data_IF_805278830979
#
_entry.id   IF_805278830979
#
_cell.length_a   1.000
_cell.length_b   1.000
_cell.length_c   1.000
_cell.angle_alpha   90.00
_cell.angle_beta   90.00
_cell.angle_gamma   90.00
#
_symmetry.space_group_name_H-M   'P 1'
#
loop_
_entity.id
_entity.type
_entity.pdbx_description
1 polymer ?
#
# COMPACT_ATOMS: atom_id res chain seq x y z
N UNK A 1 -25.56 -23.04 97.77
CA UNK A 1 -25.28 -23.65 96.67
C UNK A 1 -26.23 -22.87 95.50
N UNK A 2 -25.69 -23.13 94.68
CA UNK A 2 -26.60 -22.47 93.12
C UNK A 2 -26.31 -20.99 93.15
N UNK A 3 -25.85 -20.95 91.87
CA UNK A 3 -26.38 -19.55 90.64
C UNK A 3 -25.79 -18.43 91.16
N UNK A 4 -24.99 -17.58 90.05
CA UNK A 4 -25.24 -16.74 88.84
C UNK A 4 -24.57 -15.58 88.98
N UNK A 5 -22.97 -15.64 88.31
CA UNK A 5 -22.58 -14.35 87.70
C UNK A 5 -23.13 -13.69 86.05
N UNK A 6 -23.75 -12.31 86.21
CA UNK A 6 -23.71 -11.78 85.19
C UNK A 6 -22.83 -10.43 84.59
N UNK A 7 -22.19 -10.90 83.33
CA UNK A 7 -21.75 -10.39 82.37
C UNK A 7 -20.71 -10.21 81.25
N UNK A 8 -20.97 -10.81 80.29
CA UNK A 8 -19.62 -10.70 79.34
C UNK A 8 -19.54 -9.85 78.60
N UNK A 9 -17.98 -9.06 78.60
CA UNK A 9 -18.06 -8.13 77.76
C UNK A 9 -17.56 -8.70 76.54
N UNK A 10 -17.84 -8.98 75.22
CA UNK A 10 -17.82 -9.24 74.28
C UNK A 10 -16.69 -8.19 73.42
N UNK A 11 -15.63 -8.43 73.82
CA UNK A 11 -14.42 -7.74 73.03
C UNK A 11 -14.72 -8.52 71.41
N UNK A 12 -15.26 -7.95 70.58
CA UNK A 12 -15.35 -7.86 68.82
C UNK A 12 -13.92 -7.00 68.42
N UNK A 13 -12.89 -7.99 68.34
CA UNK A 13 -11.96 -7.41 67.78
C UNK A 13 -12.13 -7.43 66.16
N UNK A 14 -12.68 -6.03 65.81
CA UNK A 14 -12.97 -5.89 63.85
C UNK A 14 -11.98 -5.98 63.93
N UNK A 15 -11.26 -6.57 62.73
CA UNK A 15 -10.36 -7.22 61.46
C UNK A 15 -11.13 -5.87 60.68
N UNK A 16 -10.51 -4.91 60.34
CA UNK A 16 -10.87 -4.51 59.26
C UNK A 16 -9.59 -4.87 58.77
N UNK A 17 -9.74 -5.47 57.52
CA UNK A 17 -8.79 -5.98 56.29
C UNK A 17 -9.14 -4.95 55.27
N UNK A 18 -8.06 -3.89 55.55
CA UNK A 18 -7.50 -2.95 54.71
C UNK A 18 -7.60 -4.09 53.08
N UNK A 19 -8.28 -4.17 52.72
CA UNK A 19 -8.18 -4.70 50.94
C UNK A 19 -7.76 -3.64 50.35
N UNK A 20 -6.73 -3.06 50.45
CA UNK A 20 -6.23 -1.96 49.22
C UNK A 20 -6.14 -2.54 47.69
N UNK A 21 -7.49 -2.54 47.45
CA UNK A 21 -7.32 -2.44 46.29
C UNK A 21 -6.56 -1.98 45.26
N UNK A 22 -5.29 -1.99 44.98
CA UNK A 22 -4.74 -1.54 43.81
C UNK A 22 -5.14 -1.47 42.46
N UNK A 23 -6.33 -0.72 42.48
CA UNK A 23 -6.42 -0.42 41.27
C UNK A 23 -5.54 0.04 40.45
N UNK A 24 -4.29 -0.49 39.41
CA UNK A 24 -3.85 -0.70 38.35
C UNK A 24 -4.73 -0.17 37.50
N UNK A 25 -4.38 1.58 37.26
CA UNK A 25 -5.50 2.26 36.42
C UNK A 25 -5.39 1.50 35.21
N UNK A 26 -5.93 0.22 34.79
CA UNK A 26 -5.94 0.56 33.25
C UNK A 26 -5.80 1.47 32.25
N UNK A 27 -4.78 1.39 31.53
CA UNK A 27 -4.89 3.06 30.22
C UNK A 27 -6.28 2.36 29.84
N UNK A 28 -7.45 3.09 29.78
CA UNK A 28 -8.54 2.92 28.97
C UNK A 28 -8.14 2.94 27.21
N UNK A 29 -7.08 3.71 26.83
CA UNK A 29 -6.28 4.09 25.66
C UNK A 29 -5.50 2.71 25.08
N UNK A 30 -5.33 1.65 26.02
CA UNK A 30 -4.55 0.49 25.27
C UNK A 30 -5.43 -0.67 25.05
N UNK A 31 -7.12 -0.25 25.24
CA UNK A 31 -8.58 -0.96 24.75
C UNK A 31 -9.20 -0.47 24.05
N UNK A 32 -8.92 1.22 23.27
CA UNK A 32 -9.85 1.95 22.64
C UNK A 32 -9.44 2.07 21.16
N UNK A 33 -10.36 1.30 20.30
CA UNK A 33 -10.09 1.01 19.16
C UNK A 33 -10.15 2.52 18.05
N UNK A 34 -10.11 3.64 18.83
CA UNK A 34 -9.84 4.84 18.24
C UNK A 34 -9.09 5.64 17.08
N UNK A 35 -9.92 5.11 15.93
CA UNK A 35 -9.34 5.38 14.56
C UNK A 35 -9.53 7.44 13.97
N UNK A 36 -8.58 7.43 13.39
CA UNK A 36 -8.50 8.40 12.52
C UNK A 36 -8.08 8.16 11.38
N UNK A 37 -9.68 9.59 10.30
CA UNK A 37 -8.87 9.47 9.09
C UNK A 37 -8.86 10.88 8.65
N UNK A 38 -8.52 11.28 7.34
CA UNK A 38 -8.56 12.55 6.89
C UNK A 38 -9.14 12.48 5.77
N UNK A 39 -10.30 13.60 5.26
CA UNK A 39 -10.72 13.40 3.88
C UNK A 39 -10.95 15.00 3.16
N UNK A 40 -10.17 15.12 2.18
CA UNK A 40 -9.99 17.17 1.21
C UNK A 40 -11.62 17.09 0.86
N UNK A 41 -11.89 18.21 0.63
CA UNK A 41 -13.41 18.45 0.24
C UNK A 41 -13.15 18.59 -1.44
N UNK A 42 -14.44 18.27 -2.24
CA UNK A 42 -13.82 18.20 -3.60
C UNK A 42 -13.44 19.99 -3.84
N UNK A 43 -13.58 20.45 -3.38
CA UNK A 43 -12.56 22.13 -3.84
C UNK A 43 -11.42 22.49 -3.43
N UNK A 44 -10.98 20.96 -2.59
CA UNK A 44 -9.32 21.35 -2.23
C UNK A 44 -8.95 22.16 -0.64
N UNK A 45 -9.68 22.99 -0.53
CA UNK A 45 -9.76 23.96 0.67
C UNK A 45 -9.84 23.68 2.07
N UNK A 46 -10.58 22.71 2.29
CA UNK A 46 -11.59 22.04 3.41
C UNK A 46 -10.60 20.28 3.87
N UNK A 47 -9.98 20.05 4.60
CA UNK A 47 -10.28 19.09 5.42
C UNK A 47 -11.09 19.27 6.30
N UNK A 48 -11.50 17.59 6.29
CA UNK A 48 -11.82 16.66 7.14
C UNK A 48 -11.50 16.04 8.08
N UNK A 49 -11.66 15.40 9.52
CA UNK A 49 -10.85 14.46 10.01
C UNK A 49 -12.51 13.79 10.51
N UNK A 50 -12.26 12.87 10.30
CA UNK A 50 -13.29 11.27 10.75
C UNK A 50 -12.51 11.01 12.38
N UNK A 51 -13.28 10.51 13.02
CA UNK A 51 -13.04 9.84 14.02
C UNK A 51 -14.03 8.62 14.25
N UNK A 52 -13.47 7.14 14.52
CA UNK A 52 -14.49 6.48 14.71
C UNK A 52 -13.72 5.14 15.61
N UNK A 53 -14.78 4.22 16.51
CA UNK A 53 -14.24 3.68 17.73
C UNK A 53 -14.27 5.00 18.68
N UNK A 54 -13.55 4.42 19.89
CA UNK A 54 -13.19 4.72 21.13
C UNK A 54 -14.40 5.39 22.10
N UNK A 55 -14.44 6.18 22.72
CA UNK A 55 -16.21 6.96 23.33
C UNK A 55 -16.15 8.02 22.82
N UNK A 56 -17.49 8.40 22.40
CA UNK A 56 -17.43 9.79 21.75
C UNK A 56 -18.47 11.17 23.28
N UNK A 57 -18.24 12.11 23.02
CA UNK A 57 -17.32 13.25 22.20
C UNK A 57 -16.46 12.76 21.77
N UNK A 58 -15.61 13.58 20.68
CA UNK A 58 -14.47 13.65 19.99
C UNK A 58 -14.38 15.04 20.29
N UNK A 59 -13.12 15.11 20.48
CA UNK A 59 -11.88 16.66 20.28
C UNK A 59 -10.91 16.82 19.28
N UNK A 60 -11.09 17.93 18.50
CA UNK A 60 -10.12 17.82 17.52
C UNK A 60 -8.85 19.07 17.78
N UNK A 61 -7.33 18.77 17.54
CA UNK A 61 -6.86 19.72 17.80
C UNK A 61 -6.19 19.41 16.12
N UNK A 62 -6.01 20.54 15.77
CA UNK A 62 -4.97 20.49 14.13
C UNK A 62 -3.95 21.14 14.65
N UNK A 63 -3.19 21.10 13.67
CA UNK A 63 -1.74 21.37 14.58
C UNK A 63 -1.44 23.16 14.26
N UNK A 64 -2.09 23.90 13.33
CA UNK A 64 -3.06 24.71 12.77
C UNK A 64 -3.75 25.52 13.70
N UNK A 65 -3.81 25.27 14.61
CA UNK A 65 -4.79 26.03 15.92
C UNK A 65 -6.06 25.85 15.82
N UNK A 66 -6.77 24.66 15.22
CA UNK A 66 -8.45 24.71 15.34
C UNK A 66 -8.65 23.70 15.82
N UNK A 67 -9.88 23.88 16.89
CA UNK A 67 -10.90 22.95 17.55
C UNK A 67 -12.20 22.07 16.92
N UNK A 68 -11.73 21.99 15.09
CA UNK A 68 -13.05 21.47 14.84
C UNK A 68 -12.94 19.93 14.18
N UNK A 69 -13.41 19.68 13.64
CA UNK A 69 -13.28 18.73 12.61
C UNK A 69 -13.03 18.92 11.24
N UNK A 70 -13.08 19.90 10.75
CA UNK A 70 -12.30 20.90 9.68
C UNK A 70 -11.72 21.80 10.10
N UNK A 71 -10.61 21.84 8.85
CA UNK A 71 -9.94 22.97 9.01
C UNK A 71 -9.63 23.38 7.16
N UNK A 72 -9.87 24.81 7.31
CA UNK A 72 -9.82 25.29 6.21
C UNK A 72 -7.99 25.27 5.69
N UNK A 73 -7.66 24.52 4.79
CA UNK A 73 -5.81 24.65 4.17
C UNK A 73 -5.33 25.54 3.55
N UNK A 74 -6.36 26.32 3.46
CA UNK A 74 -5.75 27.80 2.37
C UNK A 74 -5.95 27.31 1.31
N UNK A 75 -6.01 28.24 -0.08
CA UNK A 75 -5.85 28.04 -1.57
C UNK A 75 -4.81 27.59 -2.29
N UNK A 76 -3.61 27.07 -1.52
CA UNK A 76 -2.51 26.31 -1.57
C UNK A 76 -1.49 26.32 -1.03
N UNK A 77 -1.73 24.91 -0.19
CA UNK A 77 -0.36 24.84 0.71
C UNK A 77 0.02 23.46 0.72
N UNK A 78 1.23 22.90 0.01
CA UNK A 78 1.59 22.23 -0.05
C UNK A 78 2.28 22.13 1.45
N UNK A 79 1.95 20.22 2.03
CA UNK A 79 2.90 20.12 3.02
C UNK A 79 1.76 18.53 3.80
N UNK A 80 2.38 18.72 5.01
CA UNK A 80 1.44 17.28 6.01
C UNK A 80 0.46 18.53 6.87
N UNK A 81 -0.64 17.49 7.15
CA UNK A 81 -1.20 18.55 7.95
C UNK A 81 -1.22 17.16 8.74
N UNK A 82 -1.58 17.32 10.24
CA UNK A 82 -1.52 16.54 11.49
C UNK A 82 -3.00 16.89 12.28
N UNK A 83 -3.21 16.19 13.06
CA UNK A 83 -4.71 16.56 13.97
C UNK A 83 -4.65 15.39 14.54
N UNK A 84 -4.45 15.97 16.13
CA UNK A 84 -4.64 15.36 17.11
C UNK A 84 -6.17 15.45 17.74
N UNK A 85 -6.86 13.65 17.79
CA UNK A 85 -8.05 13.50 18.00
C UNK A 85 -8.12 12.64 19.30
N UNK A 86 -8.86 13.34 20.23
CA UNK A 86 -8.78 13.13 21.96
C UNK A 86 -10.39 12.47 21.62
N UNK A 87 -10.65 10.99 22.29
CA UNK A 87 -11.97 10.62 23.05
C UNK A 87 -12.58 11.01 24.27
N UNK A 88 -13.82 10.65 24.62
CA UNK A 88 -14.20 10.90 26.30
C UNK A 88 -12.96 10.61 27.46
N UNK A 89 -12.73 9.17 26.76
CA UNK A 89 -12.00 8.83 27.69
C UNK A 89 -10.25 9.23 27.73
N UNK A 90 -10.10 10.24 27.16
CA UNK A 90 -9.12 10.55 26.78
C UNK A 90 -7.87 10.04 26.16
N UNK A 91 -8.22 9.44 25.41
CA UNK A 91 -7.57 8.45 24.39
C UNK A 91 -6.91 9.63 23.05
N UNK A 92 -6.06 9.32 22.89
CA UNK A 92 -4.91 10.20 21.61
C UNK A 92 -4.79 9.52 20.61
N UNK A 93 -5.20 10.03 19.14
CA UNK A 93 -4.91 9.37 17.95
C UNK A 93 -4.26 10.11 17.38
N UNK A 94 -2.97 10.55 16.57
CA UNK A 94 -2.63 11.47 15.62
C UNK A 94 -2.87 11.09 13.82
N UNK A 95 -4.12 11.69 13.31
CA UNK A 95 -4.44 11.39 11.93
C UNK A 95 -3.20 12.41 11.25
N UNK A 96 -2.79 11.94 10.18
CA UNK A 96 -1.78 12.84 8.96
C UNK A 96 -2.15 12.41 7.44
N UNK A 97 -2.47 13.62 7.12
CA UNK A 97 -2.24 13.80 5.21
C UNK A 97 -1.70 14.72 4.96
N UNK A 98 -0.86 14.39 3.35
CA UNK A 98 -0.27 15.19 2.64
C UNK A 98 -1.03 15.79 1.35
N UNK A 99 -0.96 17.05 1.20
CA UNK A 99 -1.65 17.79 0.09
C UNK A 99 -0.79 17.97 -0.53
N UNK A 100 -0.73 18.11 -2.17
CA UNK A 100 -0.54 18.77 -3.14
C UNK A 100 -1.09 19.79 -3.95
N UNK A 101 -0.08 20.98 -3.77
CA UNK A 101 -0.93 21.79 -4.22
C UNK A 101 -1.78 22.25 -5.67
N UNK A 102 -2.73 22.48 -5.59
CA UNK A 102 -3.33 22.70 -6.87
C UNK A 102 -3.11 21.92 -8.30
N UNK A 103 -2.94 20.22 -8.45
CA UNK A 103 -2.85 19.58 -9.33
C UNK A 103 -3.26 18.20 -8.42
N UNK A 104 -4.44 18.06 -8.11
CA UNK A 104 -4.70 16.70 -8.39
C UNK A 104 -4.57 15.74 -9.18
N UNK A 105 -3.52 15.16 -9.55
CA UNK A 105 -3.17 14.63 -10.70
C UNK A 105 -4.20 13.18 -11.16
N UNK A 106 -5.12 13.30 -10.08
CA UNK A 106 -6.20 11.96 -10.51
C UNK A 106 -7.23 12.82 -9.95
N UNK A 107 -8.26 13.00 -11.30
CA UNK A 107 -9.47 13.44 -11.28
C UNK A 107 -10.69 12.67 -10.22
N UNK A 108 -10.28 11.24 -9.65
CA UNK A 108 -11.04 10.62 -8.79
C UNK A 108 -10.16 10.18 -7.60
N UNK A 109 -10.32 10.25 -6.51
CA UNK A 109 -9.43 9.53 -4.88
C UNK A 109 -10.32 8.12 -4.85
N UNK A 110 -9.55 7.34 -4.52
CA UNK A 110 -10.17 5.60 -4.38
C UNK A 110 -9.91 4.76 -5.26
N UNK A 111 -10.27 4.53 -6.20
CA UNK A 111 -10.24 3.30 -7.24
C UNK A 111 -10.63 3.84 -8.55
N UNK A 112 -10.29 2.90 -9.38
CA UNK A 112 -11.05 2.69 -11.01
C UNK A 112 -10.90 1.11 -11.21
N UNK A 113 -12.10 0.76 -11.70
CA UNK A 113 -12.50 -0.73 -12.61
C UNK A 113 -11.66 -0.73 -13.76
N UNK A 114 -11.04 -1.85 -13.56
CA UNK A 114 -10.41 -2.39 -15.27
C UNK A 114 -11.45 -3.30 -16.30
N UNK A 115 -11.55 -3.27 -17.49
CA UNK A 115 -12.26 -3.95 -18.19
C UNK A 115 -12.98 -5.37 -18.24
N UNK A 116 -12.36 -5.77 -16.87
CA UNK A 116 -12.82 -7.16 -16.76
C UNK A 116 -13.65 -6.85 -14.91
N UNK A 117 -13.74 -5.45 -14.72
CA UNK A 117 -14.60 -5.35 -13.76
C UNK A 117 -13.30 -5.83 -12.35
N UNK A 118 -12.42 -5.42 -12.46
CA UNK A 118 -11.60 -6.08 -11.25
C UNK A 118 -11.24 -4.19 -10.72
N UNK A 119 -11.42 -3.85 -9.50
CA UNK A 119 -10.86 -2.78 -9.21
C UNK A 119 -9.37 -2.83 -8.32
N UNK A 120 -9.19 -1.24 -8.93
CA UNK A 120 -7.34 -1.18 -8.52
C UNK A 120 -7.89 0.73 -7.71
N UNK A 121 -7.09 0.35 -6.49
CA UNK A 121 -6.79 1.73 -6.15
C UNK A 121 -5.71 2.61 -6.79
N UNK A 122 -6.36 4.03 -6.51
CA UNK A 122 -5.23 4.89 -7.07
C UNK A 122 -4.50 5.52 -5.87
N UNK A 123 -3.25 5.67 -6.07
CA UNK A 123 -2.15 6.17 -5.42
C UNK A 123 -1.45 7.26 -6.12
N UNK A 124 -1.04 8.00 -5.22
CA UNK A 124 -0.32 9.38 -6.00
C UNK A 124 1.26 9.55 -5.55
N UNK A 125 2.93 9.54 -6.06
CA UNK A 125 3.41 9.24 -6.07
C UNK A 125 3.85 10.42 -6.56
N UNK A 126 4.68 11.15 -6.13
CA UNK A 126 5.14 13.01 -6.88
C UNK A 126 3.55 13.23 -7.43
N UNK A 127 4.05 13.81 -8.73
CA UNK A 127 3.38 14.42 -9.44
C UNK A 127 2.02 13.30 -10.30
N UNK A 128 2.56 12.11 -9.72
CA UNK A 128 2.15 11.02 -11.06
C UNK A 128 0.48 9.87 -10.12
N UNK A 129 -0.18 9.68 -11.15
CA UNK A 129 -1.37 8.97 -11.00
C UNK A 129 -0.71 7.07 -10.54
N UNK A 130 -0.67 6.18 -9.88
CA UNK A 130 -0.65 4.72 -10.19
C UNK A 130 -1.64 3.84 -9.71
N UNK A 131 -1.60 2.69 -10.28
CA UNK A 131 -2.14 1.78 -10.08
C UNK A 131 -1.78 1.00 -8.74
N UNK A 132 -2.45 0.51 -7.51
CA UNK A 132 -2.16 -0.61 -6.83
C UNK A 132 -3.52 -1.65 -6.56
N UNK A 133 -3.15 -2.41 -6.17
CA UNK A 133 -1.43 -3.62 -6.74
C UNK A 133 -1.11 -3.66 -8.14
N UNK A 134 -0.50 -5.05 -8.23
CA UNK A 134 0.28 -5.63 -9.52
C UNK A 134 -1.37 -5.75 -10.09
N UNK A 135 -1.13 -5.03 -11.80
CA UNK A 135 -1.98 -5.45 -12.23
C UNK A 135 -2.65 -7.40 -12.44
N UNK A 136 -3.83 -7.53 -12.11
CA UNK A 136 -4.30 -8.91 -12.26
C UNK A 136 -5.74 -9.09 -13.60
N UNK A 137 -5.44 -8.04 -14.06
CA UNK A 137 -6.49 -8.21 -15.35
C UNK A 137 -6.91 -9.02 -16.62
N UNK A 138 -8.35 -10.02 -16.53
CA UNK A 138 -7.74 -11.10 -17.24
C UNK A 138 -8.77 -10.61 -18.84
N UNK A 139 -8.37 -10.57 -19.73
CA UNK A 139 -9.28 -10.32 -20.87
C UNK A 139 -8.99 -11.52 -22.04
N UNK A 140 -10.45 -11.21 -22.92
CA UNK A 140 -11.05 -12.67 -23.37
C UNK A 140 -9.78 -12.55 -25.01
N UNK A 141 -8.76 -11.11 -24.81
CA UNK A 141 -7.66 -11.32 -25.63
C UNK A 141 -6.17 -12.09 -25.54
N UNK A 142 -6.03 -11.78 -23.85
CA UNK A 142 -5.08 -12.06 -23.33
C UNK A 142 -5.68 -13.78 -22.73
N UNK A 143 -4.46 -14.99 -23.41
CA UNK A 143 -4.58 -16.51 -23.22
C UNK A 143 -4.38 -16.55 -21.92
N UNK A 144 -4.64 -17.33 -21.09
CA UNK A 144 -3.85 -17.59 -19.89
C UNK A 144 -3.41 -18.88 -20.35
N UNK A 145 -1.71 -19.12 -19.78
CA UNK A 145 -1.01 -20.25 -19.76
C UNK A 145 -0.96 -20.85 -18.63
N UNK A 146 -0.72 -21.85 -17.77
CA UNK A 146 -0.75 -22.23 -16.71
C UNK A 146 1.09 -22.47 -16.59
N UNK A 147 1.45 -22.24 -15.50
CA UNK A 147 3.16 -22.25 -15.45
C UNK A 147 3.66 -23.58 -15.91
N UNK A 148 3.22 -24.75 -16.17
CA UNK A 148 3.73 -26.12 -16.53
C UNK A 148 3.51 -26.04 -18.07
N UNK A 149 2.87 -24.79 -18.73
CA UNK A 149 2.77 -24.82 -20.00
C UNK A 149 4.27 -24.54 -20.81
N UNK A 150 4.65 -25.12 -21.83
CA UNK A 150 5.89 -24.78 -22.43
C UNK A 150 5.44 -23.18 -23.42
N UNK A 151 6.18 -21.84 -22.64
CA UNK A 151 5.25 -21.04 -22.93
C UNK A 151 6.33 -20.54 -24.22
N UNK A 152 7.47 -21.21 -24.58
CA UNK A 152 7.89 -21.34 -25.86
C UNK A 152 7.96 -21.26 -26.92
N UNK A 153 6.52 -21.90 -27.03
CA UNK A 153 5.46 -22.25 -28.01
C UNK A 153 4.62 -21.14 -28.47
N UNK A 154 4.57 -20.57 -27.27
CA UNK A 154 3.64 -19.22 -27.46
C UNK A 154 4.50 -18.52 -28.32
N UNK A 155 3.98 -17.97 -29.53
CA UNK A 155 4.31 -17.36 -30.98
C UNK A 155 4.31 -15.72 -30.46
N UNK A 156 3.40 -15.41 -31.01
CA UNK A 156 2.71 -13.77 -31.17
C UNK A 156 1.39 -13.50 -30.15
N UNK A 157 0.81 -14.50 -30.01
CA UNK A 157 -0.34 -14.42 -29.33
C UNK A 157 -0.40 -13.82 -27.44
N UNK A 158 -0.91 -13.04 -27.52
CA UNK A 158 -1.49 -12.33 -26.22
C UNK A 158 -1.86 -12.95 -24.74
N UNK A 159 -0.49 -13.25 -24.23
CA UNK A 159 -0.68 -14.29 -22.97
C UNK A 159 -0.19 -13.97 -21.46
N UNK A 160 -0.93 -14.53 -20.40
CA UNK A 160 -0.58 -14.27 -19.00
C UNK A 160 -0.34 -15.75 -18.35
N UNK A 161 0.53 -15.88 -17.46
CA UNK A 161 0.59 -16.45 -16.39
C UNK A 161 0.54 -16.23 -15.20
N UNK A 162 0.62 -17.23 -13.92
CA UNK A 162 0.58 -16.62 -12.46
C UNK A 162 1.97 -16.53 -11.96
N UNK A 163 2.72 -15.90 -11.31
CA UNK A 163 3.56 -16.48 -10.47
C UNK A 163 3.03 -17.04 -8.83
N UNK A 164 4.18 -17.71 -8.58
CA UNK A 164 4.07 -18.86 -6.87
C UNK A 164 5.20 -18.73 -6.44
N UNK A 165 4.91 -18.52 -4.95
CA UNK A 165 5.81 -18.75 -4.03
C UNK A 165 6.07 -20.27 -4.32
N UNK A 166 7.58 -20.46 -3.39
CA UNK A 166 7.85 -21.99 -2.62
C UNK A 166 6.70 -22.79 -2.25
N UNK A 167 5.87 -22.21 -1.34
CA UNK A 167 4.88 -23.02 -1.09
C UNK A 167 3.42 -22.42 -1.72
N UNK A 168 3.41 -22.57 -3.33
CA UNK A 168 2.55 -22.66 -4.33
C UNK A 168 1.55 -21.54 -3.61
N UNK A 169 1.32 -20.59 -2.94
CA UNK A 169 0.53 -19.43 -2.86
C UNK A 169 0.99 -18.35 -4.06
N UNK A 170 0.04 -17.87 -4.83
CA UNK A 170 0.05 -17.10 -5.64
C UNK A 170 0.34 -15.77 -5.50
N UNK A 171 1.63 -15.30 -5.94
CA UNK A 171 2.46 -14.03 -5.79
C UNK A 171 1.33 -12.96 -6.14
N UNK A 172 1.73 -12.85 -8.05
CA UNK A 172 1.26 -12.02 -8.60
C UNK A 172 1.24 -12.68 -10.47
N UNK A 173 0.62 -11.86 -11.34
CA UNK A 173 0.37 -12.48 -12.47
C UNK A 173 1.39 -11.93 -13.60
N UNK A 174 1.65 -12.65 -14.36
CA UNK A 174 2.80 -12.20 -15.66
C UNK A 174 2.41 -11.91 -16.64
N UNK A 175 2.55 -10.93 -17.41
CA UNK A 175 2.09 -11.06 -18.51
C UNK A 175 3.37 -11.21 -19.84
N UNK A 176 3.09 -11.50 -20.83
CA UNK A 176 4.03 -11.46 -21.88
C UNK A 176 3.93 -9.89 -22.66
N UNK A 177 4.97 -10.24 -23.41
CA UNK A 177 4.98 -8.21 -24.22
C UNK A 177 3.72 -8.55 -25.20
N UNK A 178 3.42 -9.40 -25.94
CA UNK A 178 1.99 -9.45 -26.86
C UNK A 178 1.09 -8.92 -25.91
N UNK A 179 0.73 -8.96 -24.77
CA UNK A 179 -0.28 -8.72 -24.06
C UNK A 179 -0.30 -7.22 -23.85
N UNK A 180 1.02 -6.93 -23.45
CA UNK A 180 1.10 -5.04 -23.07
C UNK A 180 1.06 -4.59 -24.80
N UNK A 181 1.61 -5.23 -25.74
CA UNK A 181 0.83 -4.12 -27.26
C UNK A 181 -0.40 -4.63 -27.45
N UNK A 182 -1.05 -5.32 -26.62
CA UNK A 182 -2.80 -5.02 -26.93
C UNK A 182 -3.08 -3.40 -26.56
N UNK A 183 -2.49 -2.52 -26.17
CA UNK A 183 -3.04 -1.64 -25.11
C UNK A 183 -3.97 -1.24 -24.39
N UNK A 184 -4.41 -2.49 -23.98
CA UNK A 184 -5.65 -2.74 -23.29
C UNK A 184 -5.63 -3.40 -21.73
N UNK A 185 -5.04 -3.40 -21.84
CA UNK A 185 -4.66 -4.29 -20.00
C UNK A 185 -4.71 -2.76 -18.93
N UNK A 186 -4.86 -1.56 -19.10
CA UNK A 186 -5.06 -0.40 -18.13
C UNK A 186 -6.57 -0.44 -18.37
N UNK A 187 -6.85 0.07 -17.19
CA UNK A 187 -8.70 0.69 -17.75
C UNK A 187 -8.86 1.77 -18.48
N UNK A 188 -9.47 2.08 -18.69
CA UNK A 188 -9.54 3.31 -19.70
C UNK A 188 -8.98 5.00 -19.10
N UNK A 189 -8.06 5.26 -20.17
CA UNK A 189 -7.61 6.51 -19.47
C UNK A 189 -6.51 6.59 -18.48
N UNK A 190 -5.76 5.07 -18.50
CA UNK A 190 -4.29 4.36 -17.76
C UNK A 190 -4.11 3.52 -19.47
N UNK A 191 -2.66 3.54 -18.82
CA UNK A 191 -1.52 2.86 -19.81
C UNK A 191 -0.36 2.39 -18.76
N UNK A 192 0.26 1.41 -19.33
CA UNK A 192 1.49 0.88 -18.96
C UNK A 192 2.75 2.11 -19.09
N UNK A 193 3.46 2.18 -18.18
CA UNK A 193 3.84 3.23 -17.91
C UNK A 193 5.24 3.02 -18.91
N UNK A 194 5.94 4.35 -19.34
CA UNK A 194 7.07 4.57 -19.96
C UNK A 194 7.62 4.65 -19.55
N UNK A 195 9.36 3.99 -19.96
CA UNK A 195 10.23 4.50 -19.67
C UNK A 195 10.46 5.76 -18.76
N UNK A 196 10.43 6.82 -19.68
CA UNK A 196 10.42 7.97 -18.93
C UNK A 196 9.17 8.47 -17.90
N UNK A 197 8.15 7.99 -17.47
CA UNK A 197 7.08 8.12 -16.54
C UNK A 197 8.10 6.85 -15.12
N UNK A 198 8.24 5.82 -15.32
CA UNK A 198 9.32 5.51 -14.23
C UNK A 198 10.31 6.16 -14.09
N UNK A 199 11.03 7.03 -14.48
CA UNK A 199 12.33 7.40 -14.49
C UNK A 199 11.63 9.02 -13.71
N UNK A 200 10.47 9.66 -13.94
CA UNK A 200 9.99 10.57 -13.11
C UNK A 200 9.71 9.93 -11.70
N UNK A 201 8.96 9.11 -11.60
CA UNK A 201 8.73 8.08 -10.37
C UNK A 201 10.22 8.06 -9.43
N UNK A 202 11.43 7.62 -10.59
CA UNK A 202 12.47 7.18 -9.45
C UNK A 202 13.24 8.63 -8.86
N UNK A 203 12.85 9.68 -10.39
CA UNK A 203 13.64 10.88 -9.42
C UNK A 203 13.44 11.70 -8.05
N UNK A 204 11.84 11.50 -8.29
CA UNK A 204 11.21 11.84 -6.70
C UNK A 204 11.10 10.97 -5.91
N UNK A 205 11.87 9.68 -6.24
CA UNK A 205 12.27 8.80 -4.67
C UNK A 205 13.03 8.98 -4.43
N UNK A 206 14.09 10.01 -4.93
CA UNK A 206 15.49 9.94 -4.74
C UNK A 206 16.63 9.24 -5.58
N UNK A 207 16.08 8.93 -6.53
CA UNK A 207 16.87 7.97 -7.35
C UNK A 207 17.05 6.60 -7.62
N UNK A 208 18.05 5.90 -8.14
CA UNK A 208 18.31 4.78 -8.49
C UNK A 208 18.47 4.35 -7.52
N UNK A 209 19.59 4.37 -6.71
CA UNK A 209 19.97 3.73 -5.66
C UNK A 209 19.36 3.26 -4.50
N UNK A 210 17.92 4.14 -4.28
CA UNK A 210 17.15 4.03 -2.74
C UNK A 210 15.85 3.96 -3.72
N UNK A 211 15.31 4.03 -4.86
CA UNK A 211 13.91 4.05 -5.12
C UNK A 211 13.30 2.43 -5.40
N UNK A 212 13.77 1.78 -5.09
CA UNK A 212 13.69 0.23 -5.29
C UNK A 212 13.27 -0.23 -3.54
N UNK A 213 14.15 0.26 -2.65
CA UNK A 213 14.11 -0.12 -1.22
C UNK A 213 12.29 0.61 -1.00
N UNK A 214 12.15 2.22 -2.01
CA UNK A 214 10.63 2.41 -1.25
C UNK A 214 9.55 1.72 -2.06
N UNK A 215 9.53 1.24 -3.29
CA UNK A 215 8.64 0.79 -4.25
C UNK A 215 8.40 -1.05 -4.03
N UNK A 216 8.94 -1.62 -3.17
CA UNK A 216 9.08 -2.92 -2.39
C UNK A 216 7.74 -2.88 -1.79
N UNK A 217 7.08 -4.08 -1.64
CA UNK A 217 5.98 -4.31 -0.79
C UNK A 217 6.77 -4.78 -0.21
N UNK A 218 6.56 -4.87 1.68
CA UNK A 218 6.60 -5.17 2.92
C UNK A 218 5.80 -6.65 3.11
N UNK A 219 5.46 -7.47 1.66
CA UNK A 219 5.00 -8.94 2.08
C UNK A 219 5.94 -9.95 2.41
N UNK A 220 5.56 -11.16 2.81
CA UNK A 220 6.33 -12.12 3.53
C UNK A 220 6.66 -13.02 1.71
N UNK A 221 6.03 -13.07 0.43
CA UNK A 221 6.47 -13.05 -0.67
C UNK A 221 8.14 -12.90 -1.07
N UNK A 222 8.83 -11.75 -0.70
CA UNK A 222 9.99 -10.80 -0.55
C UNK A 222 10.89 -12.22 0.17
N UNK A 223 11.62 -12.92 -0.48
CA UNK A 223 12.72 -13.47 0.39
C UNK A 223 13.73 -12.64 0.66
N UNK A 224 14.16 -13.31 1.70
CA UNK A 224 15.56 -12.30 2.93
C UNK A 224 16.19 -11.77 2.16
N UNK A 225 16.78 -11.10 2.13
CA UNK A 225 16.59 -9.75 3.14
C UNK A 225 15.65 -9.00 2.66
N UNK A 226 15.10 -8.59 1.75
CA UNK A 226 14.01 -8.01 1.42
C UNK A 226 14.02 -6.47 1.81
N UNK A 227 15.37 -5.94 1.73
CA UNK A 227 16.12 -4.43 1.97
C UNK A 227 15.32 -3.26 1.84
N UNK A 228 13.95 -2.92 2.35
CA UNK A 228 13.28 -1.36 2.41
C UNK A 228 14.46 -0.29 2.78
N UNK A 229 13.62 0.44 2.50
CA UNK A 229 14.14 1.83 2.95
C UNK A 229 13.21 2.41 3.59
N UNK A 230 13.91 2.92 5.04
CA UNK A 230 13.34 3.33 6.06
C UNK A 230 12.61 4.52 6.12
N UNK A 231 12.54 5.45 5.09
CA UNK A 231 11.60 6.26 5.11
C UNK A 231 11.20 6.00 3.97
N UNK A 232 9.40 5.63 5.21
CA UNK A 232 8.15 4.86 4.39
C UNK A 232 8.24 4.71 3.31
N UNK A 233 7.80 3.15 3.22
CA UNK A 233 8.02 2.33 2.02
C UNK A 233 6.22 3.06 1.30
N UNK A 234 6.80 3.16 -0.24
CA UNK A 234 5.74 3.67 -0.83
C UNK A 234 4.08 3.24 -0.96
N UNK A 235 3.07 3.24 -1.38
CA UNK A 235 1.90 3.00 -1.28
C UNK A 235 1.63 1.92 -2.40
N UNK A 236 2.53 2.25 -3.82
CA UNK A 236 3.13 1.26 -4.38
C UNK A 236 3.11 -0.15 -4.26
N UNK A 237 3.53 -0.67 -3.58
CA UNK A 237 3.71 -1.89 -2.88
C UNK A 237 3.90 -3.25 -4.30
N UNK A 238 4.80 -3.10 -4.74
CA UNK A 238 5.53 -4.26 -6.16
C UNK A 238 5.81 -5.64 -5.14
N UNK A 239 5.14 -6.37 -5.96
CA UNK A 239 5.29 -7.77 -4.93
C UNK A 239 6.23 -8.57 -6.21
N UNK A 240 7.34 -9.46 -5.37
CA UNK A 240 8.20 -10.08 -5.77
C UNK A 240 7.80 -11.50 -6.99
N UNK A 241 7.51 -10.81 -8.48
CA UNK A 241 6.70 -12.45 -8.86
C UNK A 241 8.08 -12.62 -10.01
N UNK A 242 8.58 -12.14 -9.89
CA UNK A 242 10.33 -12.69 -10.53
C UNK A 242 9.93 -12.51 -12.14
N UNK A 243 10.06 -13.69 -13.31
CA UNK A 243 9.70 -13.42 -14.66
C UNK A 243 9.90 -14.75 -14.97
N UNK A 244 8.87 -14.67 -16.11
CA UNK A 244 8.57 -15.89 -16.95
C UNK A 244 10.05 -15.46 -18.30
N UNK A 245 10.73 -16.66 -18.58
CA UNK A 245 11.51 -16.77 -19.66
C UNK A 245 11.19 -17.17 -20.94
N UNK A 246 11.69 -16.76 -22.41
CA UNK A 246 11.51 -17.14 -23.19
C UNK A 246 11.92 -18.76 -23.61
N UNK A 247 12.66 -19.38 -22.75
CA UNK A 247 12.85 -20.92 -22.69
C UNK A 247 11.82 -21.54 -22.18
N UNK A 248 11.13 -20.75 -21.74
CA UNK A 248 9.98 -21.40 -20.31
C UNK A 248 10.51 -21.10 -18.92
N UNK A 249 11.33 -21.14 -18.67
CA UNK A 249 11.45 -21.26 -17.07
C UNK A 249 10.76 -19.95 -16.16
N UNK A 250 10.00 -20.86 -15.18
CA UNK A 250 9.66 -19.27 -14.24
C UNK A 250 11.09 -19.02 -13.30
N UNK A 251 11.07 -17.92 -13.21
CA UNK A 251 12.48 -17.92 -12.10
C UNK A 251 12.32 -16.56 -11.55
N UNK A 252 13.00 -16.66 -10.12
CA UNK A 252 13.69 -15.25 -9.31
C UNK A 252 11.84 -15.07 -8.65
N UNK A 253 10.86 -15.81 -8.65
CA UNK A 253 9.85 -15.61 -7.97
C UNK A 253 10.45 -15.61 -6.59
N UNK A 254 9.72 -14.60 -5.30
CA UNK A 254 10.37 -13.75 -4.50
C UNK A 254 11.96 -13.14 -4.01
N UNK A 255 12.58 -13.13 -5.25
CA UNK A 255 13.69 -12.32 -5.23
C UNK A 255 13.20 -11.41 -6.23
N UNK A 256 12.89 -11.59 -6.76
CA UNK A 256 12.77 -9.66 -8.14
C UNK A 256 11.55 -9.75 -7.76
N UNK A 257 10.86 -8.21 -7.98
CA UNK A 257 10.26 -7.55 -8.72
C UNK A 257 10.62 -6.90 -10.08
N UNK A 258 9.57 -7.42 -11.30
CA UNK A 258 9.87 -7.33 -12.78
C UNK A 258 8.94 -6.63 -13.53
N UNK A 259 8.90 -5.29 -13.74
CA UNK A 259 8.17 -4.26 -14.76
C UNK A 259 8.16 -4.13 -16.36
N UNK A 260 7.08 -4.43 -16.70
CA UNK A 260 7.36 -3.93 -18.30
C UNK A 260 6.76 -2.30 -17.90
N UNK A 261 7.49 -1.99 -19.04
CA UNK A 261 7.29 -0.54 -19.66
C UNK A 261 6.71 -0.63 -21.28
N UNK A 262 6.35 0.72 -21.43
CA UNK A 262 5.26 -0.03 -22.73
C UNK A 262 6.69 1.61 -24.01
N UNK A 263 7.51 1.68 -23.53
CA UNK A 263 9.04 1.71 -24.36
C UNK A 263 9.66 0.71 -24.94
N UNK A 264 9.59 1.08 -26.26
CA UNK A 264 10.46 0.19 -26.96
C UNK A 264 11.98 -0.05 -27.08
N UNK A 265 12.75 -0.93 -26.71
CA UNK A 265 13.98 -0.64 -27.51
C UNK A 265 14.20 -0.51 -29.05
N UNK A 266 15.43 -0.15 -29.04
CA UNK A 266 15.74 -0.24 -31.20
C UNK A 266 15.18 -1.33 -31.77
N UNK A 267 15.60 -2.54 -31.32
CA UNK A 267 14.55 -3.44 -31.78
C UNK A 267 13.32 -3.64 -31.71
N UNK A 268 12.11 -4.12 -32.53
CA UNK A 268 10.90 -4.18 -33.00
C UNK A 268 9.97 -5.13 -31.64
N UNK A 269 10.88 -6.21 -31.32
CA UNK A 269 10.57 -6.91 -30.32
C UNK A 269 10.50 -7.38 -29.29
N UNK A 270 11.51 -5.93 -28.70
CA UNK A 270 11.99 -6.23 -27.47
C UNK A 270 11.88 -4.64 -26.41
N UNK A 271 11.17 -4.39 -25.27
CA UNK A 271 11.02 -3.29 -24.70
C UNK A 271 12.07 -3.22 -23.20
N UNK A 272 11.77 -1.75 -23.05
CA UNK A 272 12.28 -1.78 -21.94
C UNK A 272 11.60 -2.44 -20.29
N UNK A 273 12.45 -2.56 -19.39
CA UNK A 273 11.95 -3.43 -18.20
C UNK A 273 12.76 -2.63 -16.75
N UNK A 274 11.77 -2.57 -15.52
CA UNK A 274 11.99 -2.23 -14.39
C UNK A 274 12.65 -3.04 -13.48
N UNK A 275 13.48 -3.28 -12.81
CA UNK A 275 13.87 -4.70 -12.25
C UNK A 275 14.22 -3.58 -10.38
N UNK A 276 13.11 -4.51 -9.41
CA UNK A 276 13.79 -4.32 -8.04
C UNK A 276 14.61 -5.69 -7.59
N UNK A 277 15.55 -5.77 -6.78
CA UNK A 277 15.76 -6.64 -6.10
C UNK A 277 15.78 -7.12 -4.60
N UNK A 278 15.72 -8.23 -4.01
CA UNK A 278 15.46 -8.25 -3.06
C UNK A 278 16.36 -7.93 -1.89
N UNK A 279 17.91 -7.99 -2.30
CA UNK A 279 19.62 -7.42 -1.72
C UNK A 279 19.72 -6.00 -2.60
N UNK A 280 18.99 -5.15 -1.17
CA UNK A 280 20.07 -3.87 -1.58
C UNK A 280 18.22 -2.87 -1.69
N UNK A 281 18.42 -1.62 -2.20
CA UNK A 281 17.20 -0.48 -2.50
C UNK A 281 17.39 -0.43 -4.05
N UNK A 282 18.49 -0.57 -4.75
CA UNK A 282 18.77 0.03 -5.96
C UNK A 282 17.44 -0.50 -6.99
N UNK A 283 17.37 0.22 -8.17
CA UNK A 283 16.04 -0.50 -8.90
C UNK A 283 17.32 0.00 -10.47
N UNK A 284 16.66 -0.83 -11.82
CA UNK A 284 17.28 -0.58 -12.83
C UNK A 284 16.11 -0.43 -13.73
N UNK A 285 16.48 0.42 -14.80
CA UNK A 285 15.75 1.05 -16.22
C UNK A 285 16.24 0.49 -17.29
N UNK A 286 17.52 0.02 -17.58
CA UNK A 286 18.21 0.01 -18.56
C UNK A 286 17.97 -1.71 -19.48
N UNK A 287 17.40 -1.84 -18.48
CA UNK A 287 17.44 -3.74 -18.54
C UNK A 287 16.59 -3.73 -20.25
N UNK A 288 16.73 -4.92 -20.92
CA UNK A 288 15.30 -5.11 -22.00
C UNK A 288 15.29 -6.59 -22.60
N UNK A 289 13.70 -6.72 -22.53
CA UNK A 289 13.27 -7.62 -22.30
C UNK A 289 12.44 -8.54 -23.61
N UNK A 290 12.76 -9.34 -24.79
CA UNK A 290 11.80 -9.71 -25.75
C UNK A 290 10.54 -9.91 -25.32
N UNK A 291 9.29 -9.39 -26.08
CA UNK A 291 7.91 -9.80 -25.74
C UNK A 291 7.34 -11.33 -25.58
N UNK A 292 8.33 -12.26 -25.65
CA UNK A 292 8.30 -13.43 -25.21
C UNK A 292 8.41 -13.96 -23.99
N UNK A 293 9.27 -12.61 -23.06
CA UNK A 293 9.15 -12.86 -21.67
C UNK A 293 7.74 -12.78 -20.86
N UNK A 294 7.48 -12.97 -19.57
CA UNK A 294 6.69 -12.59 -19.32
C UNK A 294 7.10 -11.74 -18.14
N UNK A 295 6.34 -10.61 -17.51
CA UNK A 295 6.86 -9.65 -16.60
C UNK A 295 5.47 -9.03 -15.73
N UNK A 296 5.70 -8.48 -14.62
CA UNK A 296 4.27 -7.71 -14.23
C UNK A 296 3.83 -6.61 -14.80
N UNK A 297 2.46 -5.84 -14.39
CA UNK A 297 2.82 -4.88 -14.97
C UNK A 297 1.65 -3.87 -14.07
N UNK A 298 2.12 -2.47 -14.43
CA UNK A 298 1.53 -1.52 -13.48
C UNK A 298 0.68 -0.38 -14.38
N UNK A 299 0.07 0.23 -13.91
CA UNK A 299 -0.47 1.17 -14.77
C UNK A 299 -0.50 2.59 -14.03
N UNK A 300 -0.58 3.76 -15.26
CA UNK A 300 0.19 5.10 -14.50
C UNK A 300 -1.32 5.97 -15.25
N UNK A 301 -1.85 6.92 -15.17
CA UNK A 301 -2.50 8.06 -16.03
C UNK A 301 -2.23 8.90 -15.98
N UNK A 302 -1.27 9.59 -17.17
CA UNK A 302 -1.00 11.34 -17.43
C UNK A 302 -2.35 11.96 -17.12
N UNK A 303 -1.58 13.20 -16.73
CA UNK A 303 -3.01 14.62 -16.82
C UNK A 303 -3.80 14.86 -17.88
#
# INVERSE_FOLDING_TARGET
>A
MKSSSPLGLLFAILLLGFFHCRKEKVDLCLTSDLEVSIRVSADTTTLFANASGGLPPYSYKWQNSNSSDSIYSGTRLNGYYYIDVTDFSGCKKTGVIYIFGSVIPCDNFGSVKAQDSSEYGIIVIGTQCWLFPDLEVKLPEVKYYPDNFNWNLIKDEPGFCYAYDDKGSKITTLYNGNAVKTGKLCPNGWHIPSLGEWQTLIDYLGGDAIAGGKLKSNSLHWKSPNTLDSIAPSLFSAEPGGRRQTDGASIYAGEIAHFWTSTKAADTNTYYGILMVNAGTNIFTGLQWHVKNGLQCRCIRDK
#
